data_IF_595946756026
#
_entry.id   IF_595946756026
#
_cell.length_a   1.000
_cell.length_b   1.000
_cell.length_c   1.000
_cell.angle_alpha   90.00
_cell.angle_beta   90.00
_cell.angle_gamma   90.00
#
_symmetry.space_group_name_H-M   'P 1'
#
loop_
_entity.id
_entity.type
_entity.pdbx_description
1 polymer ?
#
# COMPACT_ATOMS: atom_id res chain seq x y z
N UNK A 1 -5.34 5.02 32.79
CA UNK A 1 -4.96 4.50 31.90
C UNK A 1 -3.80 4.09 32.70
N UNK A 2 -3.89 2.45 32.75
CA UNK A 2 -2.25 1.85 33.02
C UNK A 2 -1.47 1.54 32.13
N UNK A 3 -0.31 1.32 32.56
CA UNK A 3 1.47 1.25 31.30
C UNK A 3 1.18 -0.20 30.47
N UNK A 4 0.77 -0.58 31.36
CA UNK A 4 0.27 -2.49 30.89
C UNK A 4 -0.56 -2.48 29.88
N UNK A 5 -1.66 -1.73 29.77
CA UNK A 5 -2.82 -1.71 28.58
C UNK A 5 -2.01 -1.12 27.39
N UNK A 6 -1.57 0.25 27.76
CA UNK A 6 -0.41 0.31 26.67
C UNK A 6 0.29 -0.23 25.88
N UNK A 7 1.17 -0.99 26.51
CA UNK A 7 2.13 -1.82 26.20
C UNK A 7 1.43 -3.07 25.99
N UNK A 8 0.36 -3.67 25.82
CA UNK A 8 -0.04 -4.75 25.19
C UNK A 8 -0.63 -4.43 24.10
N UNK A 9 -1.43 -3.05 24.00
CA UNK A 9 -2.14 -2.43 23.08
C UNK A 9 -1.15 -1.95 21.72
N UNK A 10 0.49 -1.76 22.04
CA UNK A 10 1.90 -1.69 21.01
C UNK A 10 2.25 -3.47 20.76
N UNK A 11 2.11 -3.96 21.37
CA UNK A 11 2.41 -5.46 21.35
C UNK A 11 1.54 -6.59 20.00
N UNK A 12 0.61 -5.71 20.33
CA UNK A 12 -0.74 -5.72 19.19
C UNK A 12 -1.25 -5.41 17.98
N UNK A 13 0.00 -4.47 17.44
CA UNK A 13 0.25 -4.15 16.31
C UNK A 13 0.70 -5.10 14.96
N UNK A 14 -0.17 -5.83 14.13
CA UNK A 14 -0.24 -6.57 13.33
C UNK A 14 0.32 -5.48 12.00
N UNK A 15 1.25 -6.63 11.70
CA UNK A 15 1.79 -6.42 10.60
C UNK A 15 1.34 -7.29 9.43
N UNK A 16 1.23 -6.88 7.95
CA UNK A 16 0.57 -8.01 7.19
C UNK A 16 1.79 -7.20 5.92
N UNK A 17 1.27 -8.34 5.06
CA UNK A 17 2.03 -7.79 3.48
C UNK A 17 0.84 -8.48 2.57
N UNK A 18 0.45 -7.30 1.27
CA UNK A 18 -0.60 -7.12 0.62
C UNK A 18 0.29 -6.99 -0.81
N UNK A 19 -0.50 -7.36 -1.81
CA UNK A 19 -0.46 -7.50 -3.38
C UNK A 19 -1.12 -7.18 -3.97
N UNK A 20 -1.14 -5.90 -5.03
CA UNK A 20 -2.33 -5.29 -5.52
C UNK A 20 -1.67 -5.32 -6.96
N UNK A 21 -3.06 -5.56 -7.82
CA UNK A 21 -3.09 -5.29 -9.08
C UNK A 21 -4.46 -4.22 -9.39
N UNK A 22 -3.97 -3.23 -9.92
CA UNK A 22 -4.89 -1.66 -9.93
C UNK A 22 -4.99 -1.92 -11.45
N UNK A 23 -6.24 -1.98 -11.83
CA UNK A 23 -6.91 -1.79 -13.39
C UNK A 23 -7.60 -0.42 -13.66
N UNK A 24 -7.48 -0.53 -15.02
CA UNK A 24 -8.00 0.98 -15.34
C UNK A 24 -7.39 1.78 -16.10
N UNK A 25 -7.84 3.01 -15.68
CA UNK A 25 -7.07 4.43 -16.64
C UNK A 25 -5.78 4.66 -15.29
N UNK A 26 -4.81 4.10 -15.39
CA UNK A 26 -4.08 4.21 -14.33
C UNK A 26 -2.52 4.59 -14.38
N UNK A 27 -2.20 4.75 -15.81
CA UNK A 27 -0.76 4.52 -16.35
C UNK A 27 -1.19 6.14 -16.89
N UNK A 28 0.23 6.97 -16.74
CA UNK A 28 -0.06 8.45 -17.45
C UNK A 28 -0.90 9.06 -16.55
N UNK A 29 -0.96 9.02 -15.28
CA UNK A 29 -1.85 9.91 -14.34
C UNK A 29 -0.91 9.89 -13.52
N UNK A 30 0.19 9.85 -13.09
CA UNK A 30 0.91 9.95 -11.91
C UNK A 30 0.72 9.08 -10.62
N UNK A 31 0.15 7.88 -11.19
CA UNK A 31 -0.17 7.07 -10.04
C UNK A 31 0.67 6.32 -8.99
N UNK A 32 2.08 6.48 -9.76
CA UNK A 32 2.79 5.41 -8.91
C UNK A 32 3.79 6.23 -8.34
N UNK A 33 3.80 7.62 -8.34
CA UNK A 33 4.38 8.90 -7.79
C UNK A 33 3.75 9.33 -6.81
N UNK A 34 2.23 9.66 -6.52
CA UNK A 34 1.60 9.41 -5.61
C UNK A 34 1.24 8.35 -4.78
N UNK A 35 1.40 6.83 -5.35
CA UNK A 35 1.61 5.81 -4.24
C UNK A 35 2.53 6.20 -3.48
N UNK A 36 3.53 6.06 -4.19
CA UNK A 36 4.99 6.43 -3.04
C UNK A 36 4.94 7.52 -2.04
N UNK A 37 3.98 8.65 -2.14
CA UNK A 37 3.95 9.86 -1.60
C UNK A 37 3.19 9.56 -0.26
N UNK A 38 2.05 8.54 -0.85
CA UNK A 38 0.92 8.34 0.25
C UNK A 38 1.72 7.00 1.24
N UNK A 39 2.47 6.28 0.08
CA UNK A 39 2.96 5.19 1.02
C UNK A 39 4.02 5.54 2.58
N UNK A 40 4.79 6.61 1.82
CA UNK A 40 5.97 7.16 2.84
C UNK A 40 5.12 7.76 4.21
N UNK A 41 4.18 8.68 3.79
CA UNK A 41 3.99 9.55 4.89
C UNK A 41 3.16 8.39 5.73
N UNK A 42 2.60 7.31 5.25
CA UNK A 42 1.85 6.15 6.11
C UNK A 42 3.15 5.46 7.00
N UNK A 43 4.34 5.61 6.23
CA UNK A 43 5.36 4.49 6.99
C UNK A 43 5.31 2.96 6.80
N UNK A 44 4.53 2.64 5.68
CA UNK A 44 4.34 1.51 4.85
C UNK A 44 5.64 1.40 3.70
N UNK A 45 6.01 0.41 3.50
CA UNK A 45 7.25 -0.62 2.77
C UNK A 45 6.83 -1.01 1.71
N UNK A 46 7.52 -1.03 0.98
CA UNK A 46 7.22 -1.68 -0.66
C UNK A 46 7.69 -1.20 -1.82
N UNK A 47 6.63 -1.35 -2.88
CA UNK A 47 6.98 -0.83 -4.64
C UNK A 47 5.54 -0.84 -4.99
N UNK A 48 5.86 -0.16 -6.40
CA UNK A 48 4.67 0.55 -7.05
C UNK A 48 5.77 0.20 -8.51
N UNK A 49 5.45 0.08 -9.73
CA UNK A 49 5.28 -0.57 -10.79
C UNK A 49 4.28 -0.65 -11.80
N UNK A 50 4.53 -0.04 -13.26
CA UNK A 50 4.05 -0.33 -14.31
C UNK A 50 3.87 -1.24 -14.45
N UNK A 51 3.07 -2.29 -15.05
CA UNK A 51 3.04 -3.38 -15.74
C UNK A 51 3.09 -3.08 -17.29
N UNK A 52 3.37 -3.95 -18.47
CA UNK A 52 3.52 -3.70 -19.60
C UNK A 52 2.04 -4.28 -20.54
N UNK A 53 1.06 -4.88 -19.46
CA UNK A 53 -0.68 -4.62 -19.86
C UNK A 53 -1.50 -3.54 -19.06
N UNK A 54 -0.89 -2.20 -19.08
CA UNK A 54 -1.14 -1.01 -18.29
C UNK A 54 -2.13 -1.11 -17.35
N UNK A 55 -1.44 -2.05 -16.12
CA UNK A 55 -2.16 -2.09 -14.92
C UNK A 55 -0.64 -1.57 -14.16
N UNK A 56 -0.96 -0.91 -13.05
CA UNK A 56 -0.17 -1.08 -11.68
C UNK A 56 0.02 -1.99 -10.90
N UNK A 57 1.03 -2.44 -10.21
CA UNK A 57 1.77 -3.28 -9.32
C UNK A 57 1.86 -3.02 -8.07
N UNK A 58 1.32 -3.83 -6.91
CA UNK A 58 2.39 -2.40 -5.73
C UNK A 58 2.31 -4.12 -5.01
N UNK A 59 3.46 -3.90 -4.05
CA UNK A 59 3.78 -4.88 -2.64
C UNK A 59 3.95 -4.03 -1.75
N UNK A 60 3.35 -4.10 -0.75
CA UNK A 60 2.74 -3.36 0.29
C UNK A 60 3.08 -3.90 1.89
N UNK A 61 4.52 -4.05 2.63
CA UNK A 61 4.25 -4.15 4.20
C UNK A 61 3.96 -3.01 5.04
N UNK A 62 3.73 -3.60 6.20
CA UNK A 62 3.28 -2.44 7.37
C UNK A 62 1.91 -2.64 8.40
N UNK A 63 2.43 -1.81 9.17
CA UNK A 63 0.87 -2.29 9.68
C UNK A 63 -0.55 -2.03 9.16
N UNK A 64 -1.13 -2.88 9.80
CA UNK A 64 -2.27 -3.28 8.99
C UNK A 64 -2.97 -2.37 8.55
N UNK A 65 -3.43 -1.59 9.74
CA UNK A 65 -4.34 -0.66 9.31
C UNK A 65 -3.84 0.58 8.62
N UNK A 66 -2.32 0.96 8.58
CA UNK A 66 -1.55 1.87 7.15
C UNK A 66 -1.89 1.18 5.63
N UNK A 67 -1.45 0.29 6.19
CA UNK A 67 -1.83 -0.84 4.37
C UNK A 67 -3.34 -0.34 4.16
N UNK A 68 -4.07 -0.49 5.20
CA UNK A 68 -5.72 -0.60 4.35
C UNK A 68 -5.88 0.99 4.12
N UNK A 69 -5.49 1.94 4.83
CA UNK A 69 -5.36 3.30 4.60
C UNK A 69 -4.94 3.45 3.05
N UNK A 70 -3.52 2.96 2.65
CA UNK A 70 -2.83 2.76 1.16
C UNK A 70 -4.31 2.02 0.31
N UNK A 71 -4.70 1.12 0.76
CA UNK A 71 -5.34 0.30 -0.04
C UNK A 71 -6.93 1.15 -0.19
N UNK A 72 -7.38 2.09 0.50
CA UNK A 72 -7.97 2.66 0.34
C UNK A 72 -8.05 4.00 -0.42
N UNK A 73 -6.86 4.36 -0.75
CA UNK A 73 -6.74 6.08 -0.97
C UNK A 73 -6.42 4.99 -2.94
N UNK A 74 -5.94 3.83 -2.82
CA UNK A 74 -5.96 3.21 -4.63
C UNK A 74 -7.39 3.13 -5.06
N UNK A 75 -8.12 2.84 -4.55
CA UNK A 75 -9.36 2.61 -4.92
C UNK A 75 -9.79 4.34 -5.88
N UNK A 76 -9.28 5.38 -4.86
CA UNK A 76 -9.27 6.79 -6.11
C UNK A 76 -8.60 7.12 -6.46
N UNK A 77 -6.79 6.84 -6.15
CA UNK A 77 -6.20 7.14 -7.16
C UNK A 77 -6.09 8.57 -7.31
N UNK A 78 -5.22 9.22 -8.24
CA UNK A 78 -5.15 10.90 -8.64
C UNK A 78 -5.92 11.04 -9.30
N UNK A 79 -6.13 12.32 -9.05
CA UNK A 79 -7.48 13.06 -10.03
C UNK A 79 -7.93 12.86 -11.54
N UNK A 80 -6.54 12.34 -11.95
CA UNK A 80 -7.20 11.89 -13.12
C UNK A 80 -6.91 10.30 -13.46
N UNK A 81 -7.22 9.60 -12.34
CA UNK A 81 -7.27 7.98 -12.51
C UNK A 81 -8.44 7.78 -12.31
N UNK A 82 -9.09 6.86 -12.99
CA UNK A 82 -10.05 5.78 -13.59
C UNK A 82 -9.82 4.67 -12.92
N UNK A 83 -9.73 3.75 -11.38
CA UNK A 83 -9.94 2.98 -10.90
C UNK A 83 -11.04 1.75 -11.48
N UNK A 84 -10.96 0.71 -11.91
CA UNK A 84 -12.09 -0.17 -11.92
C UNK A 84 -12.21 -1.32 -11.91
N UNK A 85 -10.92 -1.51 -11.38
CA UNK A 85 -11.05 -3.16 -9.98
C UNK A 85 -9.37 -2.87 -9.44
N UNK A 86 -9.35 -3.51 -8.14
CA UNK A 86 -8.44 -3.92 -7.45
C UNK A 86 -8.01 -5.36 -7.26
N UNK A 87 -7.19 -5.92 -7.83
CA UNK A 87 -7.11 -7.66 -6.47
C UNK A 87 -6.19 -7.39 -6.20
N UNK A 88 -6.91 -8.07 -4.62
CA UNK A 88 -6.03 -8.12 -3.69
C UNK A 88 -5.90 -9.26 -3.21
N UNK A 89 -4.39 -9.95 -2.55
CA UNK A 89 -3.97 -10.71 -2.35
C UNK A 89 -3.08 -10.96 -1.08
N UNK A 90 -3.91 -11.06 0.24
CA UNK A 90 -3.29 -10.88 1.37
C UNK A 90 -1.89 -11.95 1.64
N UNK A 91 -0.93 -11.73 2.74
CA UNK A 91 -0.31 -12.30 2.65
C UNK A 91 0.66 -12.16 3.99
N UNK A 92 1.72 -12.71 4.38
CA UNK A 92 2.27 -12.89 5.67
C UNK A 92 3.58 -11.89 5.47
N UNK A 93 3.40 -10.86 6.49
CA UNK A 93 4.75 -10.42 6.62
C UNK A 93 5.71 -10.67 6.75
N UNK A 94 6.85 -10.26 5.93
CA UNK A 94 8.26 -10.87 5.55
C UNK A 94 9.18 -9.74 6.11
N UNK A 95 9.02 -8.47 5.92
CA UNK A 95 9.83 -7.67 6.59
C UNK A 95 11.15 -7.45 5.70
N UNK A 96 11.33 -7.72 4.32
CA UNK A 96 12.36 -7.10 3.57
C UNK A 96 12.41 -6.11 2.56
N UNK A 97 11.83 -5.06 3.23
CA UNK A 97 11.86 -3.71 2.65
C UNK A 97 12.01 -2.70 3.30
N UNK A 98 12.70 -1.89 3.12
CA UNK A 98 13.42 -0.75 4.12
C UNK A 98 12.66 0.17 3.56
N UNK A 99 11.95 0.37 2.30
CA UNK A 99 12.02 1.70 1.72
C UNK A 99 10.53 1.63 1.37
N UNK A 100 9.93 2.75 0.77
CA UNK A 100 8.97 2.49 -0.81
C UNK A 100 9.26 2.59 -1.53
N UNK A 101 9.54 2.36 -2.62
CA UNK A 101 10.02 2.62 -4.22
C UNK A 101 9.57 2.64 -5.04
N UNK A 102 9.53 3.09 -6.18
CA UNK A 102 9.42 3.17 -7.61
C UNK A 102 10.23 2.10 -8.35
N UNK A 103 9.41 1.24 -9.45
CA UNK A 103 10.11 -0.13 -9.54
C UNK A 103 10.05 0.38 -11.51
#
# INVERSE_FOLDING_TARGET
MKEEEIKNKEKNVKKIRVHLLILGRVQGVAFRYYTQDIAQGLGVKGWVRNCWDSKVEIVVEGEEEKVKKLISWCYQGPASAIVEKIDIEWGRYIGEFNFFGIR
#
